data_IF_784748641487
#
_entry.id   IF_784748641487
#
_cell.length_a   1.000
_cell.length_b   1.000
_cell.length_c   1.000
_cell.angle_alpha   90.00
_cell.angle_beta   90.00
_cell.angle_gamma   90.00
#
_symmetry.space_group_name_H-M   'P 1'
#
loop_
_entity.id
_entity.type
_entity.pdbx_description
1 polymer ?
#
# COMPACT_ATOMS: atom_id res chain seq x y z
N UNK A 1 0.73 2.80 21.05
CA UNK A 1 1.46 2.86 20.32
C UNK A 1 0.98 4.20 19.11
N UNK A 2 1.49 4.97 19.58
CA UNK A 2 1.38 5.81 18.19
C UNK A 2 2.58 5.97 17.22
N UNK A 3 2.54 6.58 16.31
CA UNK A 3 3.39 6.73 14.87
C UNK A 3 5.30 6.90 15.63
N UNK A 4 4.64 8.43 16.21
CA UNK A 4 5.97 8.71 16.95
C UNK A 4 6.73 7.77 18.12
N UNK A 5 5.65 6.77 19.02
CA UNK A 5 6.48 5.59 19.66
C UNK A 5 6.56 4.83 19.34
N UNK A 6 6.43 4.29 17.88
CA UNK A 6 7.30 3.10 17.37
C UNK A 6 8.29 3.49 16.49
N UNK A 7 8.56 5.02 16.45
CA UNK A 7 9.25 5.31 15.18
C UNK A 7 10.57 5.70 16.25
N UNK A 8 10.78 5.32 17.65
CA UNK A 8 11.83 5.22 18.73
C UNK A 8 12.53 4.07 18.93
N UNK A 9 11.78 2.76 18.73
CA UNK A 9 12.23 1.71 18.57
C UNK A 9 12.87 1.12 17.68
N UNK A 10 14.33 1.01 18.20
CA UNK A 10 15.68 0.34 17.47
C UNK A 10 15.72 -0.85 16.45
N UNK A 11 14.45 -1.57 16.10
CA UNK A 11 14.33 -2.33 15.00
C UNK A 11 12.87 -1.67 13.74
N UNK A 12 12.83 -0.32 14.40
CA UNK A 12 11.94 0.09 13.24
C UNK A 12 12.61 0.84 12.34
N UNK A 13 12.28 0.48 11.06
CA UNK A 13 12.83 1.58 9.70
C UNK A 13 11.93 2.46 9.27
N UNK A 14 12.23 3.36 9.26
CA UNK A 14 11.02 4.48 7.98
C UNK A 14 11.97 5.26 7.06
N UNK A 15 11.60 5.09 6.47
CA UNK A 15 11.88 5.73 4.87
C UNK A 15 11.01 6.43 3.56
N UNK A 16 11.49 7.29 3.01
CA UNK A 16 10.94 7.84 1.42
C UNK A 16 11.37 7.55 0.63
N UNK A 17 11.05 7.51 -0.53
CA UNK A 17 11.24 7.98 -1.84
C UNK A 17 10.41 9.02 -2.25
N UNK A 18 11.04 10.04 -3.26
CA UNK A 18 9.79 10.96 -3.30
C UNK A 18 10.74 11.19 -5.13
N UNK A 19 9.86 10.70 -5.65
CA UNK A 19 9.40 11.16 -7.62
C UNK A 19 8.54 11.05 -8.07
N UNK A 20 7.52 10.80 -8.74
CA UNK A 20 6.49 11.17 -9.13
C UNK A 20 5.15 11.85 -8.43
N UNK A 21 4.06 12.73 -9.03
CA UNK A 21 2.77 13.01 -8.00
C UNK A 21 2.67 11.80 -7.44
N UNK A 22 2.62 10.61 -7.78
CA UNK A 22 1.68 9.46 -7.53
C UNK A 22 2.40 8.68 -5.95
N UNK A 23 2.44 8.78 -5.06
CA UNK A 23 2.51 7.54 -3.62
C UNK A 23 2.46 6.66 -3.94
N UNK A 24 2.97 5.40 -3.92
CA UNK A 24 2.93 4.55 -2.95
C UNK A 24 3.53 4.03 -1.52
N UNK A 25 2.72 3.46 -0.83
CA UNK A 25 2.91 3.34 0.83
C UNK A 25 2.70 1.57 1.31
N UNK A 26 3.31 1.65 2.13
CA UNK A 26 3.45 0.20 2.81
C UNK A 26 3.69 0.58 4.37
N UNK A 27 2.79 0.96 5.27
CA UNK A 27 2.39 1.07 6.15
C UNK A 27 2.62 0.04 7.44
N UNK A 28 2.30 -1.02 6.66
CA UNK A 28 2.32 -2.28 7.71
C UNK A 28 3.60 -3.48 7.15
N UNK A 29 5.04 -2.69 6.73
CA UNK A 29 6.09 -3.62 6.31
C UNK A 29 6.46 -4.33 6.99
N UNK A 30 8.10 -5.40 6.52
CA UNK A 30 8.26 -6.38 7.09
C UNK A 30 7.91 -7.69 7.24
N UNK A 31 7.84 -7.77 9.01
CA UNK A 31 6.73 -9.12 9.70
C UNK A 31 5.51 -8.78 9.98
N UNK A 32 5.04 -7.38 9.67
CA UNK A 32 3.66 -7.19 10.23
C UNK A 32 2.75 -7.95 9.25
N UNK A 33 2.55 -7.38 7.76
CA UNK A 33 1.87 -7.80 6.48
C UNK A 33 3.13 -8.05 5.72
N UNK A 34 4.15 -9.10 5.89
CA UNK A 34 4.72 -10.19 4.85
C UNK A 34 5.06 -9.85 3.27
N UNK A 35 5.69 -9.03 2.82
CA UNK A 35 5.75 -8.43 1.15
C UNK A 35 5.18 -7.23 0.88
N UNK A 36 4.65 -6.78 1.67
CA UNK A 36 3.66 -5.39 1.40
C UNK A 36 4.71 -4.44 1.24
N UNK A 37 5.69 -4.30 1.99
CA UNK A 37 6.97 -3.37 1.74
C UNK A 37 8.04 -3.46 0.25
N UNK A 38 7.86 -4.88 -0.16
CA UNK A 38 8.88 -5.45 -1.41
C UNK A 38 7.62 -4.85 -2.52
N UNK A 39 6.91 -5.09 -2.40
CA UNK A 39 5.56 -5.17 -3.40
C UNK A 39 5.82 -3.39 -3.30
N UNK A 40 5.28 -2.71 -2.73
CA UNK A 40 5.51 -0.93 -2.79
C UNK A 40 6.61 -0.50 -3.27
N UNK A 41 8.08 -1.36 -2.51
CA UNK A 41 8.90 -0.37 -3.53
C UNK A 41 8.98 -0.84 -4.81
N UNK A 42 8.82 -2.32 -5.23
CA UNK A 42 9.06 -3.08 -6.82
C UNK A 42 8.45 -1.96 -7.36
N UNK A 43 6.71 -1.39 -6.96
CA UNK A 43 5.79 -0.63 -7.54
C UNK A 43 6.37 0.52 -8.35
N UNK A 44 6.85 1.20 -6.60
CA UNK A 44 7.44 2.69 -7.03
C UNK A 44 8.58 2.88 -8.09
N UNK A 45 9.33 1.28 -7.85
CA UNK A 45 10.66 1.45 -8.92
C UNK A 45 10.32 1.64 -9.71
N UNK A 46 9.07 0.74 -10.55
CA UNK A 46 9.00 0.34 -11.64
C UNK A 46 8.27 1.74 -12.31
N UNK A 47 7.33 2.13 -11.59
CA UNK A 47 6.33 3.42 -11.98
C UNK A 47 7.25 4.63 -11.89
N UNK A 48 7.84 4.80 -11.46
CA UNK A 48 8.68 6.05 -10.85
C UNK A 48 8.19 7.07 -9.99
N UNK A 49 6.84 6.32 -9.48
CA UNK A 49 5.99 6.50 -8.01
C UNK A 49 7.09 6.99 -6.80
N UNK A 50 6.63 7.84 -6.11
CA UNK A 50 7.16 8.11 -4.79
C UNK A 50 6.66 6.94 -3.93
N UNK A 51 7.52 6.89 -3.05
CA UNK A 51 7.40 5.72 -2.18
C UNK A 51 7.53 5.95 -0.78
N UNK A 52 6.58 5.55 0.44
CA UNK A 52 6.79 5.79 2.24
C UNK A 52 6.08 4.46 2.71
N UNK A 53 7.74 4.08 3.64
CA UNK A 53 7.09 2.91 4.12
C UNK A 53 7.47 2.72 5.53
N UNK A 54 7.08 2.03 6.26
CA UNK A 54 7.43 1.55 8.00
C UNK A 54 7.24 0.11 8.07
N UNK A 55 8.51 -0.05 8.64
CA UNK A 55 8.80 -1.52 8.60
C UNK A 55 9.94 -1.86 9.43
N UNK A 56 8.81 -2.66 10.55
CA UNK A 56 10.13 -3.66 11.92
C UNK A 56 10.89 -4.76 11.37
N UNK A 57 12.32 -4.78 11.58
CA UNK A 57 13.15 -5.28 11.35
C UNK A 57 13.55 -6.86 12.07
N UNK A 58 12.12 -6.95 12.72
CA UNK A 58 12.53 -7.89 13.67
C UNK A 58 12.01 -9.48 13.19
N UNK A 59 12.92 -10.62 13.73
CA UNK A 59 12.76 -11.79 13.06
C UNK A 59 11.33 -12.28 13.36
N UNK A 60 10.32 -11.73 14.21
CA UNK A 60 9.25 -12.00 14.40
C UNK A 60 8.30 -11.39 14.14
N UNK A 61 7.07 -11.44 13.69
CA UNK A 61 5.82 -11.35 13.81
C UNK A 61 5.71 -10.60 14.81
N UNK A 62 5.10 -9.57 15.32
CA UNK A 62 4.60 -9.12 16.39
C UNK A 62 3.42 -7.82 15.87
N UNK A 63 2.13 -7.99 16.58
CA UNK A 63 1.22 -7.20 16.47
C UNK A 63 1.40 -6.13 16.88
N UNK A 64 1.97 -5.95 17.76
CA UNK A 64 1.94 -4.29 19.07
C UNK A 64 2.83 -3.13 18.07
N UNK A 65 3.70 -3.81 16.47
CA UNK A 65 4.04 -2.77 15.79
C UNK A 65 2.89 -2.52 14.93
N UNK A 66 1.63 -2.91 14.69
CA UNK A 66 0.87 -2.43 13.68
C UNK A 66 -0.21 -1.24 14.19
N UNK A 67 -0.02 -0.10 13.92
CA UNK A 67 -0.90 1.29 13.73
C UNK A 67 -1.65 1.15 13.05
N UNK A 68 -3.27 1.23 13.24
CA UNK A 68 -4.51 0.77 12.46
C UNK A 68 -4.13 2.57 11.58
N UNK A 69 -4.12 2.60 10.13
CA UNK A 69 -3.78 3.63 9.40
C UNK A 69 -4.39 4.98 9.70
N UNK A 70 -5.63 4.94 10.10
CA UNK A 70 -6.75 6.04 10.44
C UNK A 70 -5.87 6.76 12.04
N UNK A 71 -4.83 6.14 12.57
CA UNK A 71 -4.39 6.77 13.53
C UNK A 71 -2.91 6.94 13.51
N UNK A 72 -2.68 7.16 12.25
CA UNK A 72 -1.11 7.72 11.47
C UNK A 72 -1.01 8.82 11.62
N UNK A 73 -0.97 9.44 12.52
CA UNK A 73 -0.55 11.05 12.64
C UNK A 73 0.67 11.85 11.60
N UNK A 74 0.56 12.38 9.92
CA UNK A 74 1.38 13.25 9.92
C UNK A 74 2.36 13.83 10.50
N UNK A 75 2.14 14.37 11.41
CA UNK A 75 2.98 15.13 12.80
C UNK A 75 3.41 14.37 13.91
N UNK A 76 3.48 12.87 13.50
CA UNK A 76 4.46 12.26 14.28
C UNK A 76 6.01 12.12 13.42
N UNK A 77 5.93 11.85 12.08
CA UNK A 77 7.10 11.56 11.10
C UNK A 77 7.28 13.05 10.16
N UNK A 78 8.27 13.60 10.07
CA UNK A 78 9.20 14.32 8.75
C UNK A 78 9.11 14.04 7.73
N UNK A 79 9.42 12.57 7.73
CA UNK A 79 8.82 11.61 6.09
C UNK A 79 8.18 11.69 5.55
N UNK A 80 6.85 11.21 6.55
CA UNK A 80 5.46 10.86 6.36
C UNK A 80 4.65 12.53 6.05
N UNK A 81 5.21 13.72 6.65
CA UNK A 81 4.73 15.02 6.40
C UNK A 81 5.50 15.06 4.95
N UNK A 82 6.84 15.13 4.51
CA UNK A 82 7.29 15.47 3.24
C UNK A 82 6.71 14.71 1.94
N UNK A 83 6.37 13.46 2.26
CA UNK A 83 5.97 12.38 1.54
C UNK A 83 4.22 13.11 0.93
N UNK A 84 3.88 13.16 1.92
CA UNK A 84 2.06 13.39 1.69
C UNK A 84 2.23 15.25 1.32
N UNK A 85 3.30 16.00 1.71
CA UNK A 85 3.13 17.12 0.62
C UNK A 85 3.28 17.01 -0.68
N UNK A 86 4.01 16.39 -0.90
CA UNK A 86 4.65 15.89 -2.35
C UNK A 86 4.25 15.47 -3.35
N UNK A 87 3.03 14.24 -2.74
CA UNK A 87 2.54 13.33 -3.40
C UNK A 87 1.07 14.01 -3.85
N UNK A 88 0.26 14.19 -4.90
CA UNK A 88 -1.31 14.40 -5.30
C UNK A 88 -2.27 13.35 -4.97
N UNK A 89 -1.70 12.22 -4.80
CA UNK A 89 -2.49 10.48 -4.81
C UNK A 89 -1.55 9.83 -3.97
N UNK A 90 -2.09 8.72 -3.33
CA UNK A 90 -1.89 7.82 -2.75
C UNK A 90 -2.74 6.64 -3.48
N UNK A 91 -1.53 5.17 -3.18
CA UNK A 91 -1.88 4.05 -2.92
C UNK A 91 -1.53 2.98 -2.03
N UNK A 92 -1.91 2.51 -0.86
CA UNK A 92 -1.32 1.67 0.00
C UNK A 92 -1.54 0.30 -0.10
N UNK A 93 -0.35 -0.48 -0.24
CA UNK A 93 -0.12 -1.92 -0.19
C UNK A 93 -0.77 -2.30 1.13
N UNK A 94 -1.73 -3.40 1.64
CA UNK A 94 -1.65 -3.98 2.61
C UNK A 94 -2.05 -5.47 2.21
N UNK A 95 -1.97 -6.59 3.23
CA UNK A 95 -2.18 -7.63 3.28
C UNK A 95 -3.31 -8.23 4.34
N UNK A 96 -3.86 -8.95 4.03
CA UNK A 96 -5.40 -9.45 5.10
C UNK A 96 -4.75 -11.03 5.08
N UNK A 97 -5.87 -11.75 5.54
CA UNK A 97 -5.97 -12.66 6.41
C UNK A 97 -7.42 -13.70 6.34
N UNK A 98 -7.98 -12.72 5.23
CA UNK A 98 -9.63 -13.59 5.06
C UNK A 98 -8.94 -15.28 4.05
N UNK A 99 -10.03 -16.05 4.47
CA UNK A 99 -9.49 -17.43 4.24
C UNK A 99 -10.18 -17.53 2.72
N UNK A 100 -9.65 -16.42 1.51
CA UNK A 100 -10.27 -16.49 0.35
C UNK A 100 -8.66 -15.69 -0.40
N UNK A 101 -8.54 -16.45 -1.48
CA UNK A 101 -7.66 -15.29 -2.43
C UNK A 101 -8.01 -14.31 -3.22
N UNK A 102 -9.15 -13.46 -2.67
CA UNK A 102 -9.60 -12.12 -2.74
C UNK A 102 -8.59 -10.95 -2.72
N UNK A 103 -9.07 -10.36 -4.13
CA UNK A 103 -7.92 -8.43 -3.71
C UNK A 103 -9.22 -7.76 -3.40
N UNK A 104 -9.02 -7.30 -2.15
CA UNK A 104 -10.42 -5.92 -1.69
C UNK A 104 -9.65 -4.59 -1.96
N UNK A 105 -10.10 -4.06 -2.68
CA UNK A 105 -10.01 -2.79 -2.90
C UNK A 105 -11.01 -1.60 -2.30
N UNK A 106 -10.15 -0.67 -2.09
CA UNK A 106 -10.97 0.32 -1.11
C UNK A 106 -10.39 1.93 -1.75
N UNK A 107 -10.43 2.86 -0.41
CA UNK A 107 -10.40 4.68 -0.65
C UNK A 107 -11.53 5.34 -0.95
N UNK A 108 -10.74 6.61 -0.86
CA UNK A 108 -11.63 7.65 -1.04
C UNK A 108 -11.12 8.27 -2.69
N UNK A 109 -10.03 7.78 -3.39
CA UNK A 109 -10.14 8.01 -4.67
C UNK A 109 -11.43 7.63 -5.99
N UNK A 110 -12.35 8.08 -6.26
CA UNK A 110 -13.49 7.27 -6.87
C UNK A 110 -12.70 6.27 -8.29
N UNK A 111 -11.88 7.64 -8.79
CA UNK A 111 -11.79 7.12 -10.55
C UNK A 111 -9.94 6.45 -10.46
N UNK A 112 -9.52 6.62 -9.49
CA UNK A 112 -8.33 5.48 -9.44
C UNK A 112 -8.34 4.18 -8.82
N UNK A 113 -9.51 3.92 -7.94
CA UNK A 113 -10.49 2.98 -7.23
C UNK A 113 -10.85 2.28 -8.33
N UNK A 114 -11.54 2.77 -9.01
CA UNK A 114 -12.50 2.14 -10.64
C UNK A 114 -11.63 1.71 -11.23
N UNK A 115 -10.10 2.26 -11.68
CA UNK A 115 -9.15 2.15 -13.05
C UNK A 115 -8.45 0.11 -11.97
N UNK A 116 -8.23 0.63 -11.13
CA UNK A 116 -7.50 -0.27 -10.36
C UNK A 116 -8.61 -1.58 -10.29
N UNK A 117 -9.63 -1.88 -9.94
CA UNK A 117 -10.98 -2.39 -9.81
C UNK A 117 -10.81 -3.25 -11.32
N UNK A 118 -10.92 -2.11 -12.07
CA UNK A 118 -10.74 -2.71 -14.04
C UNK A 118 -9.57 -3.89 -13.86
N UNK A 119 -8.29 -2.67 -13.89
CA UNK A 119 -7.25 -3.79 -14.60
C UNK A 119 -6.91 -4.92 -14.07
N UNK A 120 -7.25 -5.09 -12.45
CA UNK A 120 -7.35 -6.29 -11.62
C UNK A 120 -8.00 -7.37 -11.67
N UNK A 121 -9.52 -7.39 -12.07
CA UNK A 121 -10.59 -8.14 -12.31
C UNK A 121 -10.53 -9.00 -13.44
N UNK A 122 -9.88 -8.56 -14.56
CA UNK A 122 -9.36 -9.67 -15.76
C UNK A 122 -8.31 -10.82 -15.21
N UNK A 123 -7.81 -10.98 -14.10
CA UNK A 123 -6.58 -11.94 -13.37
C UNK A 123 -6.64 -12.01 -12.58
N UNK A 124 -7.74 -11.72 -11.58
CA UNK A 124 -7.88 -12.14 -9.70
C UNK A 124 -9.02 -11.63 -9.38
N UNK A 125 -9.82 -12.61 -8.34
CA UNK A 125 -11.05 -12.36 -8.22
C UNK A 125 -10.89 -10.71 -7.43
N UNK A 126 -11.64 -10.02 -7.48
CA UNK A 126 -11.46 -8.78 -6.54
C UNK A 126 -12.56 -8.25 -6.37
N UNK A 127 -12.60 -7.57 -5.36
CA UNK A 127 -14.08 -6.82 -4.49
C UNK A 127 -13.52 -5.15 -4.31
N UNK A 128 -14.28 -4.14 -5.08
CA UNK A 128 -14.91 -3.00 -4.52
C UNK A 128 -15.40 -3.15 -3.38
N UNK A 129 -14.84 -2.90 -2.46
CA UNK A 129 -15.09 -2.91 -1.17
C UNK A 129 -15.63 -1.71 -0.51
N UNK A 130 -16.11 -0.92 -1.37
CA UNK A 130 -16.87 0.92 -1.30
C UNK A 130 -18.05 0.19 -2.00
N UNK A 131 -18.10 -0.24 -2.85
CA UNK A 131 -19.57 -1.00 -3.61
C UNK A 131 -20.06 -2.41 -3.21
N UNK A 132 -19.64 -3.43 -2.84
CA UNK A 132 -20.19 -4.26 -3.25
C UNK A 132 -19.98 -5.24 -1.57
N UNK A 133 -19.76 -4.31 -0.12
CA UNK A 133 -20.06 -4.97 1.20
C UNK A 133 -19.47 -6.13 1.08
N UNK A 134 -19.57 -6.91 1.94
CA UNK A 134 -19.05 -8.83 2.04
C UNK A 134 -18.07 -8.36 2.98
N UNK A 135 -17.01 -9.50 2.64
CA UNK A 135 -15.86 -10.29 3.13
C UNK A 135 -14.93 -8.73 3.17
N UNK A 136 -14.76 -8.13 2.64
CA UNK A 136 -13.89 -6.34 2.13
C UNK A 136 -14.45 -5.39 3.14
N UNK A 137 -15.95 -5.47 3.67
CA UNK A 137 -16.08 -4.04 4.02
C UNK A 137 -15.59 -3.85 4.86
N UNK A 138 -14.76 -4.30 6.09
CA UNK A 138 -13.59 -3.75 7.31
C UNK A 138 -12.47 -3.28 6.35
N UNK A 139 -12.05 -3.52 5.20
CA UNK A 139 -10.89 -3.43 4.34
C UNK A 139 -10.97 -2.23 3.78
N UNK A 140 -12.23 -1.63 3.21
CA UNK A 140 -12.62 -0.17 2.19
C UNK A 140 -11.86 0.83 2.48
N UNK A 141 -11.24 1.14 3.32
CA UNK A 141 -10.32 2.46 3.73
C UNK A 141 -11.23 3.60 3.38
N UNK A 142 -12.72 3.22 3.96
CA UNK A 142 -13.44 4.75 4.25
C UNK A 142 -13.42 6.30 5.19
N UNK A 143 -12.34 5.54 6.28
CA UNK A 143 -12.54 6.74 7.05
C UNK A 143 -11.24 7.75 6.08
N UNK A 144 -12.00 9.12 6.34
CA UNK A 144 -10.73 10.43 5.77
C UNK A 144 -9.81 10.41 6.39
N UNK A 145 -9.24 10.51 7.96
CA UNK A 145 -8.20 10.05 8.34
C UNK A 145 -7.39 8.77 8.19
N UNK A 146 -7.62 7.74 7.44
CA UNK A 146 -7.23 6.79 7.18
C UNK A 146 -5.86 7.38 5.73
N UNK A 147 -4.61 7.59 6.55
CA UNK A 147 -3.26 7.91 5.67
C UNK A 147 -3.30 7.59 4.35
N UNK A 148 -3.65 6.98 3.33
CA UNK A 148 -3.73 6.73 2.19
C UNK A 148 -4.55 8.16 1.57
N UNK A 149 -5.34 8.36 2.45
CA UNK A 149 -6.77 9.73 2.01
C UNK A 149 -6.56 11.07 2.35
N UNK A 150 -4.98 11.56 3.10
CA UNK A 150 -4.47 12.67 3.42
C UNK A 150 -4.02 13.55 2.33
N UNK A 151 -3.68 12.82 0.94
CA UNK A 151 -3.12 13.21 -0.26
C UNK A 151 -4.99 14.33 -0.71
N UNK A 152 -4.16 15.34 -1.73
CA UNK A 152 -5.68 16.41 -2.27
C UNK A 152 -6.67 15.26 -2.71
N UNK A 153 -6.36 14.72 -3.50
CA UNK A 153 -6.72 13.40 -4.65
C UNK A 153 -7.41 12.63 -3.99
N UNK A 154 -7.51 12.24 -2.83
CA UNK A 154 -7.17 11.35 -1.74
C UNK A 154 -6.50 10.21 -2.17
N UNK A 155 -6.98 8.45 -2.05
CA UNK A 155 -5.79 7.65 -2.54
C UNK A 155 -7.04 6.31 -2.52
N UNK A 156 -6.42 4.96 -2.61
CA UNK A 156 -6.41 3.55 -2.99
C UNK A 156 -5.85 3.31 -2.52
N UNK A 157 -6.67 2.03 -1.44
CA UNK A 157 -6.49 0.79 -0.45
C UNK A 157 -6.68 -0.51 -1.51
N UNK A 158 -5.24 -1.11 -1.28
CA UNK A 158 -5.33 -2.53 -1.90
C UNK A 158 -4.96 -3.51 -1.19
N UNK A 159 -5.80 -4.45 -0.65
CA UNK A 159 -5.31 -5.52 0.29
C UNK A 159 -5.06 -6.74 0.02
N UNK A 160 -3.88 -7.30 0.15
CA UNK A 160 -4.09 -8.70 -0.93
C UNK A 160 -3.41 -10.03 0.15
N UNK A 161 -4.19 -11.10 -0.48
CA UNK A 161 -3.92 -12.15 0.90
C UNK A 161 -2.67 -13.16 0.47
N UNK A 162 -2.29 -13.62 1.53
CA UNK A 162 -0.78 -14.03 1.57
C UNK A 162 -0.53 -15.40 0.33
N UNK A 163 -1.77 -15.58 -0.35
CA UNK A 163 -1.55 -16.52 -1.55
C UNK A 163 -0.85 -15.47 -2.55
N UNK A 164 -1.24 -14.61 -2.97
CA UNK A 164 -1.23 -13.45 -3.82
C UNK A 164 0.39 -13.09 -3.79
N UNK A 165 0.70 -12.07 -2.21
CA UNK A 165 1.78 -11.55 -2.09
C UNK A 165 2.85 -12.53 -1.94
N UNK A 166 3.10 -13.56 -1.76
CA UNK A 166 3.76 -14.16 -0.83
C UNK A 166 5.10 -13.88 0.05
N UNK A 167 5.90 -14.70 0.32
CA UNK A 167 7.02 -14.12 0.71
C UNK A 167 8.28 -14.43 -0.05
N UNK A 168 9.07 -13.01 -0.35
CA UNK A 168 10.11 -12.95 -0.91
C UNK A 168 10.86 -14.19 0.11
N UNK A 169 11.21 -15.41 -0.03
CA UNK A 169 12.28 -15.82 0.69
C UNK A 169 13.45 -16.13 0.38
N UNK A 170 14.28 -15.09 0.86
CA UNK A 170 15.86 -15.18 0.65
C UNK A 170 15.97 -14.73 -0.96
N UNK A 171 15.23 -14.32 -1.41
CA UNK A 171 15.08 -13.29 -3.08
C UNK A 171 15.77 -11.94 -2.71
N UNK A 172 16.65 -11.15 -3.73
CA UNK A 172 16.65 -9.83 -3.49
C UNK A 172 15.47 -9.56 -3.98
N UNK A 173 15.14 -7.90 -3.54
CA UNK A 173 13.65 -7.32 -3.96
C UNK A 173 13.45 -7.13 -5.23
N UNK A 174 14.05 -7.48 -6.25
CA UNK A 174 13.93 -7.21 -7.48
C UNK A 174 13.30 -8.73 -8.78
N UNK A 175 13.60 -10.10 -8.19
CA UNK A 175 12.88 -10.98 -8.17
C UNK A 175 11.02 -11.05 -7.69
N UNK A 176 10.50 -11.33 -8.27
CA UNK A 176 9.02 -11.54 -8.04
C UNK A 176 8.99 -12.99 -7.45
N UNK A 177 8.34 -13.32 -6.59
CA UNK A 177 8.29 -14.54 -5.70
C UNK A 177 7.33 -15.52 -6.62
N UNK A 178 6.21 -15.28 -7.27
CA UNK A 178 5.74 -15.61 -8.22
C UNK A 178 4.99 -15.16 -9.22
N UNK A 179 4.57 -16.03 -10.44
CA UNK A 179 3.92 -14.93 -11.65
C UNK A 179 2.47 -14.46 -11.10
N UNK A 180 2.06 -14.53 -9.91
CA UNK A 180 0.22 -14.11 -9.40
C UNK A 180 0.88 -12.62 -9.23
N UNK A 181 2.02 -12.72 -8.20
CA UNK A 181 2.97 -11.62 -7.97
C UNK A 181 3.01 -10.60 -8.76
N UNK A 182 3.72 -11.21 -9.55
CA UNK A 182 4.41 -10.66 -11.00
C UNK A 182 3.46 -9.90 -11.92
N UNK A 183 2.02 -10.54 -12.19
CA UNK A 183 1.18 -9.98 -12.86
C UNK A 183 0.35 -8.89 -12.06
N UNK A 184 -0.07 -9.18 -10.52
CA UNK A 184 -0.89 -8.29 -9.55
C UNK A 184 0.87 -6.76 -9.96
N UNK A 185 1.46 -7.13 -9.60
CA UNK A 185 2.41 -5.83 -9.64
C UNK A 185 2.56 -4.92 -11.44
N UNK A 186 2.32 -5.71 -12.38
CA UNK A 186 2.04 -5.21 -13.62
C UNK A 186 1.31 -4.52 -14.23
N UNK A 187 0.01 -5.15 -13.41
CA UNK A 187 -1.51 -4.57 -13.43
C UNK A 187 -1.44 -2.92 -12.63
N UNK A 188 -1.10 -3.06 -11.25
CA UNK A 188 -0.85 -1.68 -10.95
C UNK A 188 0.13 -1.51 -11.26
N UNK A 189 1.22 -1.22 -11.70
CA UNK A 189 2.04 -0.41 -12.45
C UNK A 189 1.63 0.63 -13.57
N UNK A 190 0.70 -0.28 -14.14
CA UNK A 190 1.05 0.34 -15.38
C UNK A 190 -0.84 1.19 -15.46
N UNK A 191 -1.60 1.34 -13.66
CA UNK A 191 -2.50 1.86 -13.67
C UNK A 191 -1.77 3.43 -12.84
N UNK A 192 -0.76 3.02 -12.44
CA UNK A 192 -0.08 4.56 -11.73
C UNK A 192 1.06 4.98 -12.72
N UNK A 193 0.86 4.58 -13.79
CA UNK A 193 1.77 5.20 -14.98
C UNK A 193 0.80 5.90 -15.66
N UNK A 194 -0.21 5.65 -15.78
CA UNK A 194 -1.59 6.12 -16.34
C UNK A 194 -2.54 7.43 -15.30
N UNK A 195 -1.91 7.11 -14.00
CA UNK A 195 -2.40 8.20 -12.85
C UNK A 195 -1.19 9.36 -12.89
N UNK A 196 -0.09 9.06 -13.24
CA UNK A 196 0.70 10.06 -13.02
C UNK A 196 1.21 11.20 -14.31
N UNK A 197 0.80 10.63 -15.65
CA UNK A 197 0.33 11.37 -16.85
C UNK A 197 -0.84 12.36 -17.08
N UNK A 198 -1.90 11.82 -16.37
CA UNK A 198 -3.09 12.62 -16.20
C UNK A 198 -2.57 13.76 -14.58
N UNK A 199 -1.62 13.68 -14.27
CA UNK A 199 -1.57 14.13 -13.02
C UNK A 199 0.09 15.30 -13.51
N UNK A 200 0.77 15.15 -14.40
CA UNK A 200 1.34 16.02 -15.58
C UNK A 200 0.56 17.77 -15.72
N UNK A 201 1.47 18.30 -15.16
CA UNK A 201 1.34 20.03 -15.13
C UNK A 201 0.94 20.83 -16.52
#
# INVERSE_FOLDING_TARGET
>A
MNLAELLREEDILEYHILQGPVGIMAIHGGNIERGTEQLAYYIAHHSHASLYAISPRTHKRDWKYHISSNKINPGDSEKLTEFLNHVTTAVSIHGHIIKKDIVCIGGLNDSLRKSMVRSLKEEFDVVDAMEEGGHCKNLAGRNPKNVVNLPRLKGVQIEIPLSIRKVFEHRPYEIMPSTETKLLTECIITVIEEAQQSSAP
#
